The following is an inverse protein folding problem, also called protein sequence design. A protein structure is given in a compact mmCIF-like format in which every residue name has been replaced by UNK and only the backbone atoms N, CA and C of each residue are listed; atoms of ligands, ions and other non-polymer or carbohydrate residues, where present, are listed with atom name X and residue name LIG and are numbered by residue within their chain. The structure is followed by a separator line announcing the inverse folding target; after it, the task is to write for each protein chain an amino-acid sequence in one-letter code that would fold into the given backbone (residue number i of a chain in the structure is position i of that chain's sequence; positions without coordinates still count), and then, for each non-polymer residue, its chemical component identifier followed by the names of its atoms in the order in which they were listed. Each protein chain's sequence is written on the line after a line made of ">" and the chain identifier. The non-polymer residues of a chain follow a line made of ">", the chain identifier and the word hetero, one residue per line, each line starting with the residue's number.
data_IF_129404181136
#
_entry.id   IF_129404181136
#
_cell.length_a   1.000
_cell.length_b   1.000
_cell.length_c   1.000
_cell.angle_alpha   90.00
_cell.angle_beta   90.00
_cell.angle_gamma   90.00
#
_symmetry.space_group_name_H-M   'P 1'
#
loop_
_entity.id
_entity.type
_entity.pdbx_description
1 polymer ?
#
# COMPACT_ATOMS: atom_id res chain seq x y z
N UNK A 1 14.05 11.28 -7.75
CA UNK A 1 13.65 10.83 -6.55
C UNK A 1 12.50 9.76 -7.53
N UNK A 2 12.74 8.43 -7.61
CA UNK A 2 11.48 7.61 -7.76
C UNK A 2 11.57 6.29 -6.66
N UNK A 3 12.34 6.23 -5.73
CA UNK A 3 12.84 5.04 -5.56
C UNK A 3 11.98 3.90 -4.94
N UNK A 4 11.11 4.53 -3.83
CA UNK A 4 10.25 3.70 -3.34
C UNK A 4 9.11 2.93 -3.61
N UNK A 5 8.29 3.34 -5.13
CA UNK A 5 7.35 2.53 -5.95
C UNK A 5 8.28 1.93 -6.24
N UNK A 6 9.69 2.31 -7.68
CA UNK A 6 10.34 1.75 -8.54
C UNK A 6 11.04 0.28 -7.81
N UNK A 7 11.27 0.35 -6.61
CA UNK A 7 12.40 -1.03 -5.47
C UNK A 7 10.61 -1.80 -5.77
N UNK A 8 9.75 -1.56 -5.10
CA UNK A 8 8.47 -2.15 -5.08
C UNK A 8 7.68 -3.04 -6.07
N UNK A 9 7.71 -2.00 -7.40
CA UNK A 9 7.51 -2.94 -9.01
C UNK A 9 8.67 -3.70 -9.19
N UNK A 10 9.56 -3.55 -8.51
CA UNK A 10 10.62 -4.50 -9.12
C UNK A 10 10.11 -6.22 -8.65
N UNK A 11 9.23 -6.20 -7.41
CA UNK A 11 9.25 -7.58 -6.54
C UNK A 11 7.95 -7.73 -6.75
N UNK A 12 6.84 -6.91 -6.85
CA UNK A 12 5.35 -6.96 -6.31
C UNK A 12 4.63 -6.55 -7.93
N UNK A 13 4.98 -5.78 -9.09
CA UNK A 13 4.53 -5.33 -10.10
C UNK A 13 3.47 -6.54 -10.39
N UNK A 14 2.52 -5.98 -10.25
CA UNK A 14 0.77 -6.75 -10.85
C UNK A 14 0.96 -7.36 -11.75
N UNK A 15 0.80 -8.11 -12.08
CA UNK A 15 1.11 -9.21 -13.46
C UNK A 15 -0.80 -9.43 -13.83
N UNK A 16 -1.63 -9.85 -12.65
CA UNK A 16 -2.90 -10.63 -12.75
C UNK A 16 -3.93 -9.17 -12.28
N UNK A 17 -4.86 -9.25 -13.00
CA UNK A 17 -6.21 -7.84 -12.46
C UNK A 17 -6.27 -8.54 -11.15
N UNK A 18 -6.38 -7.49 -10.51
CA UNK A 18 -6.93 -7.59 -9.20
C UNK A 18 -8.15 -7.20 -9.07
N UNK A 19 -8.44 -8.86 -8.14
CA UNK A 19 -10.36 -8.74 -7.96
C UNK A 19 -10.30 -8.70 -6.29
N UNK A 20 -10.93 -7.37 -5.75
CA UNK A 20 -11.22 -6.82 -4.50
C UNK A 20 -11.44 -5.71 -4.31
N UNK A 21 -12.17 -5.08 -3.26
CA UNK A 21 -12.29 -3.68 -2.62
C UNK A 21 -11.38 -3.19 -2.85
N UNK A 22 -11.37 -1.47 -3.89
CA UNK A 22 -10.69 -0.51 -3.85
C UNK A 22 -10.64 0.96 -3.25
N UNK A 23 -10.22 1.55 -2.36
CA UNK A 23 -10.04 2.51 -1.95
C UNK A 23 -9.21 3.64 -2.79
N UNK A 24 -9.88 4.62 -3.38
CA UNK A 24 -9.12 5.71 -4.39
C UNK A 24 -9.61 7.05 -3.59
N UNK A 25 -8.48 7.76 -3.75
CA UNK A 25 -7.87 9.34 -2.83
C UNK A 25 -7.69 9.01 -1.59
N UNK A 26 -6.94 7.71 -1.25
CA UNK A 26 -5.96 7.49 -0.16
C UNK A 26 -5.00 8.46 -0.15
N UNK A 27 -4.66 8.63 1.43
CA UNK A 27 -3.41 9.26 1.60
C UNK A 27 -2.66 8.66 2.27
N UNK A 28 -1.38 8.07 1.95
CA UNK A 28 -0.43 7.56 2.35
C UNK A 28 1.05 7.99 2.01
N UNK A 29 1.94 7.61 2.37
CA UNK A 29 3.17 7.35 2.35
C UNK A 29 3.98 6.37 2.00
N UNK A 30 5.00 6.63 0.88
CA UNK A 30 6.15 5.26 0.20
C UNK A 30 7.22 5.19 1.03
N UNK A 31 7.31 4.95 1.62
CA UNK A 31 9.28 5.22 2.59
C UNK A 31 9.07 7.10 2.45
N UNK A 32 10.17 7.34 2.30
CA UNK A 32 9.81 9.10 2.06
C UNK A 32 9.16 10.12 1.04
N UNK A 33 8.65 9.25 0.07
CA UNK A 33 7.49 9.94 -0.64
C UNK A 33 6.02 10.09 -0.41
N UNK A 34 5.77 11.15 0.13
CA UNK A 34 4.35 11.02 0.88
C UNK A 34 3.35 11.47 -1.09
N UNK A 35 1.94 10.26 -0.73
CA UNK A 35 1.64 10.53 -1.50
C UNK A 35 0.15 11.08 -0.85
N UNK A 36 -0.56 12.10 -0.96
CA UNK A 36 -1.54 12.93 -0.89
C UNK A 36 -2.80 12.97 -2.26
N UNK A 37 -3.88 12.18 -1.82
CA UNK A 37 -4.90 11.80 -2.39
C UNK A 37 -4.88 11.56 -4.01
N UNK A 38 -3.51 11.04 -4.41
CA UNK A 38 -3.68 9.90 -5.46
C UNK A 38 -3.36 9.01 -5.37
N UNK A 39 -3.14 8.20 -4.01
CA UNK A 39 -3.06 6.53 -3.75
C UNK A 39 -4.60 5.92 -4.09
N UNK A 40 -4.45 4.88 -4.45
CA UNK A 40 -5.32 3.81 -4.48
C UNK A 40 -5.35 2.93 -4.19
N UNK A 41 -5.83 2.11 -2.56
CA UNK A 41 -5.25 0.93 -1.97
C UNK A 41 -6.16 0.40 -1.73
N UNK A 42 -5.79 -1.31 -2.18
CA UNK A 42 -6.95 -2.14 -2.10
C UNK A 42 -6.73 -3.39 -1.18
N UNK A 43 -7.32 -3.94 -0.91
CA UNK A 43 -7.43 -5.23 -0.24
C UNK A 43 -7.98 -6.55 -0.67
N UNK A 44 -7.26 -7.59 -0.29
CA UNK A 44 -8.44 -8.76 -0.79
C UNK A 44 -7.98 -10.32 0.21
N UNK A 45 -8.17 -11.03 0.50
CA UNK A 45 -7.59 -12.23 1.39
C UNK A 45 -6.32 -12.63 0.57
N UNK A 46 -5.95 -12.24 -0.36
CA UNK A 46 -4.50 -12.81 -1.11
C UNK A 46 -3.81 -11.88 -0.76
N UNK A 47 -3.80 -10.57 -0.66
CA UNK A 47 -2.65 -9.45 -0.25
C UNK A 47 -3.82 -8.11 -1.02
N UNK A 48 -2.26 -7.23 -1.02
CA UNK A 48 -2.63 -5.63 -0.96
C UNK A 48 -2.20 -5.11 -2.58
N UNK A 49 -3.21 -4.26 -2.87
CA UNK A 49 -3.16 -3.54 -3.88
C UNK A 49 -2.55 -2.21 -4.17
N UNK A 50 -2.06 -1.32 -4.89
CA UNK A 50 -1.38 -0.48 -4.91
C UNK A 50 -1.51 0.78 -6.38
N UNK A 51 -1.61 1.31 -6.61
CA UNK A 51 -1.98 2.19 -7.56
C UNK A 51 -2.32 3.26 -7.60
N UNK A 52 -1.38 4.55 -8.20
CA UNK A 52 -1.47 5.64 -8.33
C UNK A 52 -2.47 6.30 -9.52
N UNK A 53 -3.40 6.70 -8.72
CA UNK A 53 -4.95 7.32 -9.34
C UNK A 53 -4.41 8.38 -10.28
N UNK A 54 -3.70 8.22 -11.30
CA UNK A 54 -3.07 9.67 -12.03
C UNK A 54 -2.95 9.17 -13.80
N UNK A 55 -4.19 9.33 -14.86
CA UNK A 55 -3.80 9.62 -16.46
C UNK A 55 -2.82 9.35 -17.19
N UNK A 56 -1.67 10.00 -16.45
CA UNK A 56 -0.55 9.70 -16.99
C UNK A 56 0.44 8.49 -15.87
N UNK A 57 -0.34 6.83 -16.14
CA UNK A 57 0.47 5.93 -15.54
C UNK A 57 1.87 5.31 -16.12
N UNK A 58 2.34 6.71 -16.70
CA UNK A 58 4.00 6.20 -17.05
C UNK A 58 4.75 6.31 -16.01
N UNK A 59 5.18 5.29 -15.73
CA UNK A 59 6.77 4.87 -14.99
C UNK A 59 5.68 4.42 -13.05
N UNK A 60 4.59 4.16 -12.82
CA UNK A 60 4.09 3.67 -12.16
C UNK A 60 3.03 2.86 -11.68
N UNK A 61 3.39 1.21 -12.45
CA UNK A 61 2.68 -0.05 -12.59
C UNK A 61 2.21 -0.15 -11.61
N UNK A 62 0.78 -0.61 -11.48
CA UNK A 62 0.21 -1.01 -10.30
C UNK A 62 0.59 -2.06 -9.86
N UNK A 63 1.08 -2.58 -8.00
CA UNK A 63 1.52 -3.20 -7.54
C UNK A 63 0.79 -4.05 -6.31
N UNK A 64 1.05 -5.41 -6.61
CA UNK A 64 0.15 -6.39 -6.05
C UNK A 64 1.05 -6.64 -4.82
N UNK A 65 1.18 -6.49 -3.56
CA UNK A 65 2.02 -7.49 -2.48
C UNK A 65 1.11 -8.75 -1.94
N UNK A 66 1.26 -9.77 -1.57
CA UNK A 66 1.04 -11.11 -1.21
C UNK A 66 1.19 -10.87 0.15
N UNK A 67 0.05 -10.70 0.90
CA UNK A 67 0.16 -11.13 2.61
C UNK A 67 1.44 -12.03 3.32
N UNK A 68 1.94 -13.06 2.15
CA UNK A 68 3.19 -13.50 3.22
C UNK A 68 4.33 -12.61 2.82
N UNK A 69 4.15 -12.06 2.30
CA UNK A 69 5.48 -10.73 1.70
C UNK A 69 5.01 -9.60 2.53
N UNK A 70 4.31 -9.31 3.60
CA UNK A 70 4.14 -8.18 4.27
C UNK A 70 4.90 -9.20 5.62
N UNK A 71 6.09 -8.37 5.98
CA UNK A 71 6.99 -8.52 7.18
C UNK A 71 6.06 -8.18 8.56
N UNK A 72 5.68 -6.67 8.34
CA UNK A 72 5.06 -6.27 9.67
C UNK A 72 3.92 -5.51 9.29
N UNK A 73 3.29 -5.17 10.29
CA UNK A 73 2.41 -4.34 10.39
C UNK A 73 1.83 -3.41 11.46
N UNK A 74 2.34 -2.29 11.54
CA UNK A 74 3.04 -1.88 12.90
C UNK A 74 1.91 -0.48 12.76
N UNK A 75 0.72 -0.17 13.77
CA UNK A 75 0.64 1.20 14.71
C UNK A 75 2.03 2.65 13.96
N UNK A 76 1.71 3.18 13.35
CA UNK A 76 2.42 4.31 13.54
C UNK A 76 2.17 5.44 14.02
N UNK A 77 2.25 6.37 14.87
CA UNK A 77 1.64 8.04 15.22
C UNK A 77 2.69 8.95 14.29
N UNK A 78 1.96 9.44 13.92
CA UNK A 78 2.68 10.52 12.99
C UNK A 78 1.94 12.12 13.73
N UNK A 79 2.24 12.76 14.41
CA UNK A 79 2.03 14.01 14.96
C UNK A 79 0.61 14.28 15.03
N UNK A 80 -0.11 14.57 14.83
CA UNK A 80 -1.76 14.30 14.82
C UNK A 80 -2.31 13.36 14.15
N UNK A 81 -1.79 12.10 13.48
CA UNK A 81 -2.96 11.43 12.65
C UNK A 81 -2.53 9.77 12.59
N UNK A 82 -3.11 8.85 13.16
CA UNK A 82 -3.38 7.42 13.07
C UNK A 82 -2.88 6.99 12.04
N UNK A 83 -1.55 6.06 11.56
CA UNK A 83 -1.71 5.76 10.49
C UNK A 83 -1.25 4.01 10.40
N UNK A 84 -0.99 2.96 9.69
CA UNK A 84 -0.70 2.19 9.90
C UNK A 84 0.28 2.17 8.70
N UNK A 85 1.98 1.35 9.24
CA UNK A 85 3.17 1.28 8.76
C UNK A 85 2.81 -0.50 8.10
N UNK A 86 3.15 -0.68 6.71
CA UNK A 86 3.20 -2.00 6.41
C UNK A 86 4.83 -2.09 5.94
N UNK A 87 5.86 -3.17 6.04
CA UNK A 87 6.98 -3.61 5.70
C UNK A 87 6.62 -4.64 4.98
N UNK A 88 7.83 -4.84 3.90
CA UNK A 88 7.52 -5.94 3.23
C UNK A 88 8.85 -6.57 3.09
N UNK A 89 9.04 -7.95 3.16
CA UNK A 89 9.97 -8.50 3.20
C UNK A 89 10.87 -8.29 2.25
N UNK A 90 10.86 -8.08 0.90
CA UNK A 90 11.71 -7.92 -0.52
C UNK A 90 12.06 -6.53 -0.55
N UNK A 91 11.43 -5.60 -0.20
CA UNK A 91 11.76 -4.28 -0.27
C UNK A 91 12.29 -3.65 1.62
N UNK A 92 12.51 -4.38 2.43
CA UNK A 92 13.04 -3.61 4.03
C UNK A 92 13.31 -1.83 3.94
N UNK A 93 13.58 -1.32 3.36
CA UNK A 93 13.96 -0.20 3.27
C UNK A 93 12.67 0.65 2.43
N UNK A 94 11.67 0.06 2.03
CA UNK A 94 10.20 0.80 1.96
C UNK A 94 8.99 0.34 2.74
N UNK A 95 8.60 1.38 3.01
CA UNK A 95 7.53 0.92 3.83
C UNK A 95 6.27 1.84 3.18
N UNK A 96 4.90 0.92 3.67
CA UNK A 96 3.69 1.76 2.93
C UNK A 96 3.20 2.63 4.59
N UNK A 97 2.96 3.83 4.85
CA UNK A 97 1.87 3.85 5.69
C UNK A 97 0.80 4.34 4.79
N UNK A 98 -0.50 4.10 5.44
CA UNK A 98 -2.27 4.68 5.24
C UNK A 98 -2.69 4.59 6.44
N UNK A 99 -3.59 5.67 6.36
CA UNK A 99 -4.18 6.23 8.10
C UNK A 99 -5.18 4.66 7.95
N UNK A 100 -5.46 4.96 9.21
CA UNK A 100 -6.00 4.08 10.29
C UNK A 100 -7.33 3.89 9.54
N UNK A 101 -8.07 4.83 8.84
CA UNK A 101 -9.06 4.10 8.81
C UNK A 101 -9.36 3.56 7.27
N UNK A 102 -7.93 3.34 6.55
CA UNK A 102 -8.48 2.44 5.25
C UNK A 102 -7.78 1.20 5.84
N UNK A 103 -6.68 1.47 6.74
CA UNK A 103 -6.34 0.03 7.41
C UNK A 103 -7.55 -0.85 8.16
N UNK A 104 -7.79 0.04 8.59
CA UNK A 104 -9.41 -0.75 9.13
C UNK A 104 -10.35 -1.39 8.11
N UNK A 105 -10.75 -0.69 6.96
CA UNK A 105 -11.57 -1.10 5.60
C UNK A 105 -10.90 -2.52 5.13
N UNK A 106 -9.27 -2.54 4.93
CA UNK A 106 -8.51 -3.54 4.66
C UNK A 106 -8.68 -3.93 5.81
N UNK A 107 -8.60 -4.44 6.83
CA UNK A 107 -9.14 -5.55 7.77
C UNK A 107 -10.17 -6.15 7.61
N UNK A 108 -11.39 -5.64 7.67
CA UNK A 108 -12.54 -6.23 7.01
C UNK A 108 -12.50 -6.54 5.59
N UNK A 109 -11.79 -6.72 4.83
CA UNK A 109 -12.21 -6.66 3.39
C UNK A 109 -11.19 -7.92 3.31
N UNK A 110 -9.84 -7.79 3.90
CA UNK A 110 -9.10 -9.32 4.23
C UNK A 110 -9.51 -10.58 4.99
N UNK A 111 -10.38 -10.22 5.76
CA UNK A 111 -10.66 -10.59 7.33
C UNK A 111 -9.67 -11.28 7.59
N UNK A 112 -8.73 -9.89 7.68
CA UNK A 112 -7.66 -10.42 8.62
C UNK A 112 -7.42 -9.35 9.50
N UNK A 113 -7.10 -9.27 10.78
CA UNK A 113 -6.54 -8.34 11.89
C UNK A 113 -5.50 -7.24 11.54
N UNK A 114 -5.76 -6.21 11.16
CA UNK A 114 -4.53 -5.45 10.36
C UNK A 114 -4.68 -3.63 11.59
N UNK A 115 -3.88 -3.76 12.68
CA UNK A 115 -3.38 -2.71 13.31
C UNK A 115 -4.98 -2.69 14.57
#
# INVERSE_FOLDING_TARGET
>A
MLGGWHSLARHYRQLRPFSGQRWRFSSGSLGLASYSFFLTVGANPEGLFLAVSCPLRLGHPPLFIPWSEVASIEPQRFLSFPMVRFRFKQAPKVSLAVSRRVALAMAKESNRPIG
#
